data_IF_752151114028
#
_entry.id   IF_752151114028
#
_cell.length_a   1.000
_cell.length_b   1.000
_cell.length_c   1.000
_cell.angle_alpha   90.00
_cell.angle_beta   90.00
_cell.angle_gamma   90.00
#
_symmetry.space_group_name_H-M   'P 1'
#
loop_
_entity.id
_entity.type
_entity.pdbx_description
1 polymer ?
#
# COMPACT_ATOMS: atom_id res chain seq x y z
N UNK A 1 -2.77 2.24 -0.45
CA UNK A 1 -2.24 3.33 -1.56
C UNK A 1 -3.57 4.31 -1.78
N UNK A 2 -4.36 3.86 -1.93
CA UNK A 2 -5.50 4.78 -2.67
C UNK A 2 -6.56 5.13 -1.02
N UNK A 3 -5.76 4.71 -0.03
CA UNK A 3 -6.92 4.55 1.04
C UNK A 3 -7.04 6.48 1.30
N UNK A 4 -6.07 7.03 1.24
CA UNK A 4 -6.04 8.90 1.68
C UNK A 4 -6.53 9.53 0.81
N UNK A 5 -6.47 9.01 -0.79
CA UNK A 5 -7.27 9.38 -2.03
C UNK A 5 -8.86 9.12 -2.04
N UNK A 6 -9.24 7.88 -1.18
CA UNK A 6 -10.83 7.61 -0.93
C UNK A 6 -11.31 8.56 0.28
N UNK A 7 -10.48 8.30 1.10
CA UNK A 7 -11.07 9.67 2.06
C UNK A 7 -11.17 10.71 1.59
N UNK A 8 -10.41 10.96 1.10
CA UNK A 8 -10.25 12.40 0.41
C UNK A 8 -11.74 12.20 -0.38
N UNK A 9 -11.89 11.70 -1.59
CA UNK A 9 -12.90 11.27 -2.01
C UNK A 9 -14.56 10.84 -1.33
N UNK A 10 -14.50 10.14 -0.35
CA UNK A 10 -15.17 10.35 1.08
C UNK A 10 -15.85 11.65 1.60
N UNK A 11 -14.69 12.36 1.83
CA UNK A 11 -15.27 14.17 1.87
C UNK A 11 -15.34 15.32 0.96
N UNK A 12 -14.67 14.77 -0.35
CA UNK A 12 -15.24 15.47 -1.52
C UNK A 12 -16.43 14.85 -2.52
N UNK A 13 -17.24 14.58 -1.22
CA UNK A 13 -18.70 14.59 -2.32
C UNK A 13 -18.89 16.00 -3.38
N UNK A 14 -19.36 15.56 -4.40
CA UNK A 14 -18.46 16.34 -5.48
C UNK A 14 -17.37 16.20 -6.14
N UNK A 15 -17.04 15.07 -7.53
CA UNK A 15 -16.07 15.26 -8.04
C UNK A 15 -16.62 13.74 -9.36
N UNK A 16 -17.62 14.78 -9.89
CA UNK A 16 -18.47 14.17 -10.98
C UNK A 16 -17.51 12.84 -11.99
N UNK A 17 -17.22 11.97 -12.05
CA UNK A 17 -16.69 11.26 -12.87
C UNK A 17 -17.80 10.11 -12.70
N UNK A 18 -18.34 9.79 -13.89
CA UNK A 18 -19.56 8.58 -13.76
C UNK A 18 -18.92 7.57 -14.00
N UNK A 19 -19.59 6.32 -13.93
CA UNK A 19 -18.99 4.89 -13.27
C UNK A 19 -18.50 4.25 -12.36
N UNK A 20 -19.02 3.81 -11.62
CA UNK A 20 -19.16 2.69 -10.66
C UNK A 20 -18.18 3.26 -9.73
N UNK A 21 -18.37 2.74 -8.14
CA UNK A 21 -17.03 2.88 -6.89
C UNK A 21 -15.74 2.15 -7.58
N UNK A 22 -15.14 2.30 -6.94
CA UNK A 22 -13.89 1.79 -7.14
C UNK A 22 -13.62 0.19 -6.60
N UNK A 23 -12.69 -0.59 -6.77
CA UNK A 23 -12.15 -2.05 -6.12
C UNK A 23 -12.32 -1.18 -4.30
N UNK A 24 -11.19 -0.38 -4.92
CA UNK A 24 -10.53 0.41 -3.22
C UNK A 24 -11.68 0.50 -2.42
N UNK A 25 -12.69 1.34 -3.00
CA UNK A 25 -13.31 2.22 -2.20
C UNK A 25 -15.01 0.73 -1.91
N UNK A 26 -15.06 0.12 -2.41
CA UNK A 26 -16.14 -1.41 -2.08
C UNK A 26 -15.40 -2.17 -1.02
N UNK A 27 -14.10 -2.36 -1.10
CA UNK A 27 -13.01 -3.24 0.23
C UNK A 27 -13.34 -2.10 1.50
N UNK A 28 -13.14 -0.93 1.17
CA UNK A 28 -13.15 -0.10 2.68
C UNK A 28 -14.46 -0.47 3.31
N UNK A 29 -15.15 -0.16 2.30
CA UNK A 29 -16.50 -0.02 2.75
C UNK A 29 -17.50 -1.37 3.39
N UNK A 30 -16.79 -2.57 2.63
CA UNK A 30 -16.79 -4.16 3.35
C UNK A 30 -16.39 -4.09 4.97
N UNK A 31 -14.61 -3.61 4.44
CA UNK A 31 -14.26 -3.48 5.78
C UNK A 31 -14.88 -2.70 6.97
N UNK A 32 -15.41 -2.21 7.02
CA UNK A 32 -15.94 -1.23 8.05
C UNK A 32 -17.36 -1.76 8.47
N UNK A 33 -17.77 -2.13 7.29
CA UNK A 33 -19.27 -2.97 7.65
C UNK A 33 -18.83 -4.37 8.91
N UNK A 34 -17.84 -4.80 7.98
CA UNK A 34 -17.18 -6.53 8.56
C UNK A 34 -17.38 -6.51 10.30
N UNK A 35 -16.35 -5.07 10.21
CA UNK A 35 -15.39 -4.72 12.04
C UNK A 35 -16.82 -4.59 12.54
N UNK A 36 -17.90 -3.39 12.24
CA UNK A 36 -18.84 -3.31 13.11
C UNK A 36 -19.68 -4.39 13.44
N UNK A 37 -20.19 -5.26 12.53
CA UNK A 37 -20.58 -6.43 12.98
C UNK A 37 -19.88 -7.22 13.80
N UNK A 38 -18.56 -7.61 13.62
CA UNK A 38 -18.05 -8.13 14.72
C UNK A 38 -17.97 -7.98 16.39
N UNK A 39 -18.40 -6.81 16.71
CA UNK A 39 -18.02 -5.94 17.53
C UNK A 39 -19.35 -6.09 18.61
N UNK A 40 -20.28 -6.64 18.11
CA UNK A 40 -21.55 -6.21 18.39
C UNK A 40 -21.78 -4.59 19.16
N UNK A 41 -21.24 -3.66 18.39
CA UNK A 41 -21.32 -2.72 18.60
C UNK A 41 -22.93 -2.20 17.83
N UNK A 42 -24.27 -1.80 18.28
CA UNK A 42 -25.17 -1.62 17.42
C UNK A 42 -24.80 -0.50 16.35
N UNK A 43 -25.30 -0.51 15.34
CA UNK A 43 -24.84 0.68 14.51
C UNK A 43 -25.76 2.16 14.85
N UNK A 44 -24.57 2.92 15.76
CA UNK A 44 -25.60 4.23 15.89
C UNK A 44 -24.61 5.04 14.67
N UNK A 45 -25.75 5.43 13.71
CA UNK A 45 -25.56 5.80 12.72
C UNK A 45 -24.66 7.52 12.68
N UNK A 46 -24.98 7.60 13.97
CA UNK A 46 -24.50 8.76 15.04
C UNK A 46 -22.99 8.77 15.51
N UNK A 47 -21.91 7.98 14.92
CA UNK A 47 -20.84 7.75 15.93
C UNK A 47 -19.84 7.60 14.17
N UNK A 48 -19.81 8.38 13.16
CA UNK A 48 -18.84 8.44 12.50
C UNK A 48 -18.43 9.53 12.84
N UNK A 49 -17.07 9.97 13.04
CA UNK A 49 -16.59 11.04 12.77
C UNK A 49 -16.65 11.79 11.76
N UNK A 50 -17.37 13.14 12.47
CA UNK A 50 -17.89 14.17 11.29
C UNK A 50 -16.63 14.80 10.92
N UNK A 51 -15.84 15.20 12.06
CA UNK A 51 -13.89 15.74 11.36
C UNK A 51 -13.17 15.10 10.51
N UNK A 52 -12.55 15.53 9.27
CA UNK A 52 -11.44 14.77 8.36
C UNK A 52 -10.79 13.58 9.35
N UNK A 53 -10.17 14.33 10.08
CA UNK A 53 -9.27 13.46 10.68
C UNK A 53 -9.25 12.27 11.58
N UNK A 54 -10.98 12.11 11.92
CA UNK A 54 -11.66 11.07 12.55
C UNK A 54 -11.98 10.33 11.55
N UNK A 55 -11.95 10.56 10.66
CA UNK A 55 -12.63 9.33 8.86
C UNK A 55 -11.47 9.15 8.51
N UNK A 56 -10.26 9.19 8.50
CA UNK A 56 -9.19 9.27 8.02
C UNK A 56 -8.04 8.30 9.02
N UNK A 57 -8.29 8.55 10.44
CA UNK A 57 -7.78 7.57 11.18
C UNK A 57 -8.94 6.15 11.53
N UNK A 58 -10.25 6.70 11.66
CA UNK A 58 -10.60 5.21 11.33
C UNK A 58 -11.08 4.52 10.14
N UNK A 59 -10.81 4.85 9.39
CA UNK A 59 -10.19 3.98 7.97
C UNK A 59 -9.09 3.06 8.24
N UNK A 60 -7.97 4.05 8.56
CA UNK A 60 -6.69 3.04 8.56
C UNK A 60 -6.92 1.93 9.84
N UNK A 61 -7.26 2.97 10.80
CA UNK A 61 -7.75 1.52 12.20
C UNK A 61 -8.55 0.32 11.85
N UNK A 62 -9.59 0.66 10.98
CA UNK A 62 -10.59 -0.28 10.31
C UNK A 62 -9.73 -1.24 9.80
N UNK A 63 -8.41 -0.91 8.63
CA UNK A 63 -7.75 -1.99 7.95
C UNK A 63 -6.66 -2.50 8.73
N UNK A 64 -6.58 -1.79 9.72
CA UNK A 64 -4.69 -2.39 10.25
C UNK A 64 -5.50 -3.33 11.27
N UNK A 65 -7.06 -3.95 11.76
CA UNK A 65 -7.42 -4.44 12.43
C UNK A 65 -7.75 -6.28 11.57
N UNK A 66 -7.89 -6.21 10.15
CA UNK A 66 -7.44 -7.17 9.42
C UNK A 66 -7.40 -6.53 7.60
N UNK A 67 -6.21 -6.18 8.05
CA UNK A 67 -5.63 -5.70 6.58
C UNK A 67 -5.65 -6.88 5.26
N UNK A 68 -5.58 -8.33 5.98
CA UNK A 68 -5.98 -9.44 5.21
C UNK A 68 -7.04 -9.78 4.33
N UNK A 69 -7.73 -9.52 4.71
CA UNK A 69 -9.34 -9.80 4.26
C UNK A 69 -9.42 -8.32 3.48
N UNK A 70 -9.08 -7.15 3.86
CA UNK A 70 -8.73 -6.05 3.14
C UNK A 70 -8.24 -6.39 1.61
N UNK A 71 -6.94 -6.71 1.55
CA UNK A 71 -6.21 -7.24 0.66
C UNK A 71 -7.03 -8.05 -0.78
N UNK A 72 -7.34 -9.56 0.67
CA UNK A 72 -8.13 -10.50 -0.28
C UNK A 72 -9.29 -9.88 -1.05
N UNK A 73 -10.05 -9.21 -0.40
CA UNK A 73 -11.23 -8.07 -1.47
C UNK A 73 -10.53 -7.84 -2.46
N UNK A 74 -9.36 -7.20 -2.37
CA UNK A 74 -8.62 -6.57 -3.51
C UNK A 74 -8.38 -7.61 -4.64
N UNK A 75 -7.50 -8.35 -4.54
CA UNK A 75 -7.20 -9.31 -5.15
C UNK A 75 -8.58 -10.18 -6.14
N UNK A 76 -9.58 -10.49 -5.13
CA UNK A 76 -10.73 -11.35 -5.97
C UNK A 76 -11.22 -10.40 -6.81
N UNK A 77 -10.82 -9.16 -6.38
CA UNK A 77 -12.09 -7.97 -7.30
C UNK A 77 -11.49 -7.31 -8.47
N UNK A 78 -10.79 -6.88 -7.91
CA UNK A 78 -9.40 -5.83 -8.73
C UNK A 78 -9.22 -6.04 -10.51
N UNK A 79 -8.80 -7.64 -10.69
CA UNK A 79 -9.27 -8.14 -12.18
C UNK A 79 -10.06 -8.09 -13.07
N UNK A 80 -11.06 -7.58 -12.31
CA UNK A 80 -12.56 -7.99 -12.75
C UNK A 80 -13.07 -6.21 -13.22
N UNK A 81 -12.78 -5.65 -12.62
CA UNK A 81 -13.11 -3.87 -12.44
C UNK A 81 -12.56 -3.41 -14.04
N UNK A 82 -13.54 -2.80 -14.23
CA UNK A 82 -13.55 -1.88 -15.05
C UNK A 82 -12.93 -0.25 -15.68
N UNK A 83 -13.52 -0.18 -14.27
CA UNK A 83 -12.63 1.68 -13.46
C UNK A 83 -11.54 1.78 -14.16
N UNK A 84 -11.18 2.91 -14.74
CA UNK A 84 -9.68 3.70 -15.29
C UNK A 84 -8.95 3.22 -14.36
N UNK A 85 -9.30 3.78 -12.57
CA UNK A 85 -8.30 3.84 -11.76
C UNK A 85 -7.85 2.17 -10.96
N UNK A 86 -9.17 1.39 -11.59
CA UNK A 86 -8.94 0.37 -11.02
C UNK A 86 -7.86 -0.41 -11.90
N UNK A 87 -8.09 -0.51 -13.52
CA UNK A 87 -7.37 -0.84 -14.54
C UNK A 87 -6.05 -0.61 -14.19
N UNK A 88 -5.70 1.02 -14.02
CA UNK A 88 -4.05 1.45 -13.49
C UNK A 88 -4.01 0.42 -12.25
N UNK A 89 -4.47 0.39 -11.42
CA UNK A 89 -4.10 -0.53 -10.26
C UNK A 89 -3.58 -2.19 -10.41
N UNK A 90 -3.97 -2.76 -11.39
CA UNK A 90 -3.71 -3.66 -11.84
C UNK A 90 -2.55 -3.87 -12.62
N UNK A 91 -1.75 -3.04 -13.00
CA UNK A 91 -0.88 -2.39 -13.57
C UNK A 91 0.85 -2.57 -12.33
N UNK A 92 0.72 -2.40 -10.99
CA UNK A 92 1.11 -2.21 -10.02
C UNK A 92 0.41 -2.96 -8.88
N UNK A 93 -0.34 -3.33 -8.67
CA UNK A 93 -0.82 -4.48 -7.33
C UNK A 93 -0.04 -5.14 -7.58
N UNK A 94 0.49 -5.94 -6.64
CA UNK A 94 0.50 -7.31 -6.01
C UNK A 94 -0.24 -7.21 -4.58
N UNK A 95 -0.38 -8.65 -4.15
CA UNK A 95 -0.99 -9.53 -2.91
C UNK A 95 0.39 -8.93 -1.96
N UNK A 96 1.42 -9.78 -2.18
CA UNK A 96 2.79 -9.67 -1.07
C UNK A 96 3.40 -8.94 -0.96
N UNK A 97 3.16 -7.41 -1.55
CA UNK A 97 3.77 -5.55 -1.60
C UNK A 97 2.83 -4.86 -1.10
N UNK A 98 1.33 -5.28 -1.28
CA UNK A 98 0.46 -4.84 -0.58
C UNK A 98 0.46 -5.52 1.13
N UNK A 99 1.24 -6.37 1.28
CA UNK A 99 0.75 -7.18 2.85
C UNK A 99 2.38 -6.73 3.44
N UNK A 100 3.25 -6.45 2.71
CA UNK A 100 4.44 -6.32 3.36
C UNK A 100 4.04 -4.82 3.91
N UNK A 101 3.16 -3.60 2.76
CA UNK A 101 2.95 -2.05 2.96
C UNK A 101 2.05 -2.10 4.49
N UNK A 102 0.85 -2.82 4.41
CA UNK A 102 -0.03 -2.77 5.87
C UNK A 102 0.66 -3.90 6.98
N UNK A 103 1.29 -4.59 6.85
CA UNK A 103 2.07 -5.28 8.06
C UNK A 103 2.77 -4.23 8.82
N UNK A 104 3.86 -3.70 7.50
CA UNK A 104 4.60 -2.67 8.39
C UNK A 104 3.92 -1.19 9.24
N UNK A 105 2.98 -0.88 8.25
CA UNK A 105 2.31 0.40 8.89
C UNK A 105 1.39 -0.43 9.95
N UNK A 106 0.25 -1.23 10.13
CA UNK A 106 -0.16 -1.60 11.19
C UNK A 106 0.37 -1.94 12.34
N UNK A 107 1.51 -2.34 12.18
CA UNK A 107 2.32 -3.41 13.49
C UNK A 107 3.25 -2.36 14.23
N UNK A 108 3.76 -1.66 13.41
CA UNK A 108 4.95 -0.72 13.63
C UNK A 108 4.45 0.99 13.97
N UNK A 109 3.76 1.41 13.45
CA UNK A 109 3.88 2.46 12.98
C UNK A 109 2.52 3.54 12.87
N UNK A 110 1.41 2.49 12.94
CA UNK A 110 0.39 2.80 13.07
C UNK A 110 -0.34 4.30 14.42
N UNK A 111 0.42 3.99 15.50
CA UNK A 111 0.41 4.75 16.76
C UNK A 111 0.93 6.32 16.59
N UNK A 112 1.81 6.65 15.76
CA UNK A 112 3.00 7.38 15.11
C UNK A 112 1.96 8.11 14.36
N UNK A 113 1.05 7.68 13.57
CA UNK A 113 0.23 8.09 12.47
C UNK A 113 -1.09 8.71 13.38
N UNK A 114 -1.61 7.58 14.46
CA UNK A 114 -2.77 8.33 15.07
C UNK A 114 -2.28 9.75 15.29
N UNK A 115 -1.12 9.99 15.85
CA UNK A 115 -0.67 11.15 17.18
C UNK A 115 -0.38 12.41 15.96
N UNK A 116 0.08 11.64 14.44
CA UNK A 116 -0.14 12.89 13.94
C UNK A 116 -1.24 13.07 12.90
N UNK A 117 -2.07 12.58 12.46
CA UNK A 117 -3.53 12.41 11.64
C UNK A 117 -3.69 13.96 10.57
N UNK A 118 -3.61 14.76 11.50
CA UNK A 118 -3.87 16.23 10.83
C UNK A 118 -2.48 16.52 10.19
N UNK A 119 -1.54 15.71 9.69
CA UNK A 119 -0.52 15.58 8.63
C UNK A 119 -0.98 14.79 6.99
N UNK A 120 -1.49 13.85 7.43
CA UNK A 120 -1.88 13.20 6.40
C UNK A 120 -3.51 14.16 5.63
N UNK A 121 -3.83 14.69 6.10
CA UNK A 121 -4.88 15.38 5.79
C UNK A 121 -4.87 16.35 4.39
N UNK A 122 -5.78 16.12 3.44
CA UNK A 122 -5.79 16.69 2.51
C UNK A 122 -5.99 18.45 2.15
N UNK A 123 -4.62 18.87 1.81
CA UNK A 123 -3.68 20.11 1.96
C UNK A 123 -3.78 20.05 0.24
N UNK A 124 -4.04 21.67 -0.24
CA UNK A 124 -3.60 22.21 -1.85
C UNK A 124 -2.45 21.40 -2.18
N UNK A 125 -1.37 21.41 -1.46
CA UNK A 125 -0.02 20.33 -1.93
C UNK A 125 -0.25 19.35 -2.09
N UNK A 126 -1.12 18.09 -1.42
CA UNK A 126 -1.31 17.13 -1.55
C UNK A 126 -2.40 16.70 -2.96
N UNK A 127 -3.34 17.88 -2.94
CA UNK A 127 -4.04 18.00 -3.77
C UNK A 127 -3.53 17.85 -5.63
N UNK A 128 -2.45 18.78 -5.21
CA UNK A 128 -1.58 19.40 -6.53
C UNK A 128 -0.79 17.34 -6.83
N UNK A 129 -0.31 17.00 -5.90
CA UNK A 129 0.65 15.80 -6.24
C UNK A 129 -1.03 14.77 -6.62
N UNK A 130 -2.21 14.54 -6.44
CA UNK A 130 -3.27 14.19 -6.61
C UNK A 130 -3.78 14.35 -8.67
N UNK A 131 -3.60 15.92 -8.60
CA UNK A 131 -3.99 16.11 -9.66
C UNK A 131 -3.10 15.57 -11.07
N UNK A 132 -1.48 15.93 -11.00
CA UNK A 132 -0.74 15.10 -11.57
C UNK A 132 -0.75 13.57 -11.54
N UNK A 133 -1.17 13.12 -11.26
CA UNK A 133 -1.11 11.71 -11.05
C UNK A 133 -1.95 11.22 -11.45
N UNK A 134 -3.71 12.00 -11.55
CA UNK A 134 -4.91 11.09 -12.23
C UNK A 134 -4.30 12.14 -13.86
N UNK A 135 -3.60 12.74 -13.88
CA UNK A 135 -3.35 12.86 -15.68
C UNK A 135 -2.90 11.80 -15.95
N UNK A 136 -1.70 11.23 -15.48
CA UNK A 136 -0.77 10.18 -15.57
C UNK A 136 -1.24 8.86 -15.55
N UNK A 137 -2.52 8.51 -14.44
CA UNK A 137 -3.51 7.96 -14.87
C UNK A 137 -4.46 7.64 -15.69
N UNK A 138 -4.98 8.41 -16.45
CA UNK A 138 -5.82 8.94 -17.70
C UNK A 138 -4.15 8.53 -18.75
N UNK A 139 -3.43 8.96 -19.27
CA UNK A 139 -2.32 8.83 -19.65
C UNK A 139 -2.27 6.98 -20.54
N UNK A 140 -1.78 6.35 -18.73
CA UNK A 140 -1.25 5.09 -18.92
C UNK A 140 -2.97 4.41 -19.45
N UNK A 141 -3.95 4.32 -19.22
CA UNK A 141 -5.21 3.53 -19.42
C UNK A 141 -5.91 4.16 -21.44
N UNK A 142 -5.62 4.91 -21.34
CA UNK A 142 -5.49 5.79 -22.67
C UNK A 142 -4.52 4.68 -23.56
N UNK A 143 -3.01 4.57 -23.10
CA UNK A 143 -2.57 3.64 -24.15
C UNK A 143 -2.94 2.67 -23.52
N UNK A 144 -3.63 2.35 -22.72
CA UNK A 144 -3.71 0.04 -22.66
C UNK A 144 -5.26 -0.06 -23.08
N UNK A 145 -6.27 0.98 -23.71
CA UNK A 145 -6.92 1.07 -24.36
C UNK A 145 -7.18 1.34 -25.98
N UNK A 146 -5.81 1.97 -26.38
CA UNK A 146 -5.15 1.76 -27.86
C UNK A 146 -5.08 0.54 -28.21
N UNK A 147 -4.56 -0.83 -27.15
CA UNK A 147 -3.43 -1.53 -27.18
C UNK A 147 -2.12 -1.48 -28.05
N UNK A 148 -1.73 -0.28 -28.35
CA UNK A 148 -0.40 0.37 -28.69
C UNK A 148 0.97 -0.02 -28.20
N UNK A 149 0.61 -0.63 -26.69
CA UNK A 149 2.15 -0.28 -25.33
C UNK A 149 2.03 -1.78 -25.14
N UNK A 150 3.13 -2.48 -24.89
CA UNK A 150 2.94 -4.13 -24.57
C UNK A 150 2.83 -3.77 -22.91
N UNK A 151 2.06 -4.29 -22.16
CA UNK A 151 1.81 -4.76 -20.95
C UNK A 151 3.10 -4.55 -20.01
N UNK A 152 4.31 -5.05 -20.32
CA UNK A 152 5.64 -4.68 -19.47
C UNK A 152 5.41 -3.10 -19.17
N UNK A 153 5.52 -2.32 -20.69
CA UNK A 153 5.92 -1.28 -20.84
C UNK A 153 5.18 0.04 -20.31
N UNK A 154 3.37 -0.63 -20.33
CA UNK A 154 2.60 -0.06 -19.20
C UNK A 154 2.75 -0.26 -17.62
N UNK A 155 3.49 -1.57 -17.41
CA UNK A 155 3.43 -1.62 -15.87
C UNK A 155 5.23 -0.63 -15.43
N UNK A 156 5.48 -0.82 -16.24
CA UNK A 156 6.95 0.57 -16.23
C UNK A 156 6.08 1.84 -16.24
N UNK A 157 5.43 2.59 -17.01
CA UNK A 157 4.58 3.97 -16.72
C UNK A 157 3.70 3.94 -15.81
N UNK A 158 3.22 2.74 -15.10
CA UNK A 158 2.09 3.30 -14.41
C UNK A 158 3.52 2.71 -12.84
N UNK A 159 4.28 2.11 -12.33
CA UNK A 159 5.37 2.13 -11.81
C UNK A 159 5.86 3.89 -11.67
N UNK A 160 6.41 4.13 -12.55
CA UNK A 160 6.90 5.64 -12.17
C UNK A 160 5.64 6.72 -12.26
N UNK A 161 4.75 6.81 -12.81
CA UNK A 161 3.76 7.55 -12.29
C UNK A 161 3.29 7.54 -10.66
N UNK A 162 3.22 6.17 -10.18
CA UNK A 162 3.25 6.37 -9.17
C UNK A 162 4.21 6.36 -7.86
N UNK A 163 5.42 6.07 -8.30
CA UNK A 163 6.63 7.02 -7.61
C UNK A 163 6.77 8.33 -7.79
N UNK A 164 6.65 8.78 -8.56
CA UNK A 164 6.13 10.28 -8.41
C UNK A 164 5.39 10.81 -7.72
N UNK A 165 4.05 10.06 -7.89
CA UNK A 165 2.77 10.56 -6.78
C UNK A 165 3.52 10.64 -5.27
N UNK A 166 4.15 9.15 -4.81
CA UNK A 166 4.47 9.07 -3.98
C UNK A 166 5.56 10.33 -2.71
N UNK A 167 6.56 10.33 -4.06
CA UNK A 167 7.89 11.42 -3.95
C UNK A 167 6.82 13.23 -3.51
N UNK A 168 5.85 13.04 -4.29
CA UNK A 168 5.02 14.79 -4.22
C UNK A 168 4.27 14.08 -2.81
N UNK A 169 3.69 12.97 -2.48
CA UNK A 169 2.81 13.03 -1.15
C UNK A 169 4.00 13.04 0.00
N UNK A 170 4.62 12.33 0.00
CA UNK A 170 5.36 11.76 1.41
C UNK A 170 6.72 13.68 1.66
N UNK A 171 7.04 14.20 0.35
CA UNK A 171 7.72 15.25 0.52
C UNK A 171 6.87 16.37 1.51
N UNK A 172 5.39 16.32 1.13
CA UNK A 172 4.30 17.30 2.16
C UNK A 172 4.17 16.79 3.48
N UNK A 173 4.42 15.33 3.17
CA UNK A 173 4.27 14.69 5.01
C UNK A 173 5.38 15.26 5.26
N UNK A 174 6.34 14.91 5.12
CA UNK A 174 7.69 15.09 5.74
C UNK A 174 8.14 16.97 6.03
N UNK A 175 7.05 17.26 5.25
CA UNK A 175 7.22 19.26 5.75
C UNK A 175 6.71 19.48 6.66
N UNK A 176 5.08 18.73 7.43
CA UNK A 176 4.72 19.02 8.11
C UNK A 176 5.16 17.84 9.27
N UNK A 177 5.65 16.82 9.52
CA UNK A 177 6.05 15.81 10.27
C UNK A 177 7.38 15.12 9.66
N UNK A 178 8.78 14.89 9.80
CA UNK A 178 9.58 13.96 9.05
C UNK A 178 9.41 13.01 9.45
N UNK A 179 8.54 12.45 10.45
CA UNK A 179 8.46 10.75 11.06
C UNK A 179 7.51 10.69 10.18
N UNK A 180 6.01 11.40 9.54
CA UNK A 180 5.14 10.98 9.19
C UNK A 180 5.70 10.73 8.14
N UNK A 181 6.65 11.82 7.32
CA UNK A 181 7.29 11.65 6.00
C UNK A 181 7.85 10.35 5.72
N UNK A 182 8.54 9.84 6.56
CA UNK A 182 9.34 8.75 6.59
C UNK A 182 8.62 7.57 6.42
N UNK A 183 7.35 7.50 7.49
CA UNK A 183 6.44 6.69 7.58
C UNK A 183 5.62 5.80 6.26
N UNK A 184 4.86 7.17 5.74
CA UNK A 184 4.85 7.16 4.50
C UNK A 184 5.26 6.65 3.18
N UNK A 185 6.57 7.26 2.95
CA UNK A 185 7.55 6.53 2.50
C UNK A 185 7.41 5.13 2.18
N UNK A 186 7.77 5.09 3.32
CA UNK A 186 7.70 3.53 3.44
C UNK A 186 6.87 2.57 3.58
N UNK A 187 5.69 3.11 3.54
CA UNK A 187 4.27 2.05 3.53
C UNK A 187 4.12 2.12 1.99
N UNK A 188 4.35 3.41 1.26
CA UNK A 188 3.98 3.62 -0.26
C UNK A 188 5.32 2.81 -1.00
N UNK A 189 6.33 2.83 -0.62
CA UNK A 189 7.44 2.03 -1.58
C UNK A 189 7.23 0.12 -1.19
N UNK A 190 6.20 0.65 0.25
CA UNK A 190 6.14 -1.23 0.03
C UNK A 190 5.67 -2.01 -0.71
N UNK A 191 4.64 -0.88 -1.07
CA UNK A 191 3.38 -1.45 -2.13
C UNK A 191 3.44 -1.49 -3.73
N UNK A 192 4.71 -0.95 -4.03
CA UNK A 192 5.08 -0.94 -5.63
C UNK A 192 5.68 -2.57 -5.54
N UNK A 193 5.75 -2.96 -6.95
CA UNK A 193 6.82 -4.26 -7.00
C UNK A 193 8.30 -3.88 -6.75
N UNK A 194 8.73 -5.09 -6.31
CA UNK A 194 10.17 -5.38 -6.47
C UNK A 194 11.03 -4.55 -7.78
N UNK A 195 10.66 -4.93 -8.79
CA UNK A 195 10.90 -4.25 -10.00
C UNK A 195 11.10 -2.75 -10.03
N UNK A 196 9.99 -2.31 -9.76
CA UNK A 196 9.56 -0.59 -9.70
C UNK A 196 10.27 0.04 -9.18
N UNK A 197 10.82 -0.89 -8.06
CA UNK A 197 11.67 -0.10 -6.72
C UNK A 197 13.17 -0.23 -7.57
N UNK A 198 13.56 -1.36 -7.83
CA UNK A 198 14.63 -1.34 -8.51
C UNK A 198 15.49 -0.14 -9.92
N UNK A 199 13.86 -0.11 -10.65
CA UNK A 199 14.16 1.02 -11.64
C UNK A 199 13.76 2.20 -11.09
N UNK A 200 13.04 2.62 -10.06
CA UNK A 200 12.88 4.10 -9.57
C UNK A 200 14.31 4.52 -8.55
N UNK A 201 14.90 3.42 -7.84
CA UNK A 201 15.68 3.73 -6.85
C UNK A 201 14.87 4.06 -5.19
N UNK A 202 13.38 3.59 -5.44
CA UNK A 202 12.13 3.68 -4.25
C UNK A 202 12.73 2.48 -3.17
N UNK A 203 13.35 3.21 -2.05
CA UNK A 203 13.44 2.51 -0.89
C UNK A 203 11.83 2.68 0.21
N UNK A 204 11.70 1.48 0.78
CA UNK A 204 11.34 0.97 1.96
C UNK A 204 11.93 -0.03 2.95
N UNK A 205 11.83 0.15 4.34
CA UNK A 205 12.17 -0.15 5.25
C UNK A 205 11.38 -1.70 5.85
N UNK A 206 10.13 -1.53 5.39
CA UNK A 206 8.97 -2.58 5.83
C UNK A 206 9.37 -3.56 4.72
N UNK A 207 9.85 -3.33 2.97
CA UNK A 207 10.43 -4.33 2.59
C UNK A 207 11.40 -4.89 3.18
N UNK A 208 12.71 -4.16 3.79
CA UNK A 208 13.67 -4.50 4.29
C UNK A 208 13.41 -5.95 5.62
N UNK A 209 12.12 -5.92 6.31
CA UNK A 209 12.11 -5.94 7.55
C UNK A 209 10.91 -7.21 7.42
N UNK A 210 10.18 -7.29 5.80
CA UNK A 210 9.09 -8.35 6.11
C UNK A 210 9.25 -9.07 4.81
N UNK A 211 9.85 -8.55 3.63
CA UNK A 211 9.87 -9.26 1.96
C UNK A 211 11.07 -10.18 2.80
N UNK A 212 11.52 -10.46 4.14
CA UNK A 212 12.52 -11.77 4.26
C UNK A 212 11.92 -12.67 5.38
N UNK A 213 10.64 -13.36 5.00
CA UNK A 213 10.06 -14.68 5.87
C UNK A 213 10.33 -15.87 4.64
N UNK A 214 11.08 -15.26 3.70
CA UNK A 214 11.48 -16.24 2.64
C UNK A 214 13.00 -15.72 1.92
N UNK A 215 13.79 -15.58 2.74
CA UNK A 215 15.36 -15.30 2.27
C UNK A 215 16.35 -16.67 3.65
N UNK A 216 16.02 -17.78 3.43
CA UNK A 216 17.50 -18.64 3.61
C UNK A 216 18.54 -18.10 5.01
N UNK A 217 17.81 -17.69 5.84
CA UNK A 217 18.89 -17.52 6.97
C UNK A 217 18.90 -18.93 7.64
N UNK A 218 17.90 -19.66 7.36
CA UNK A 218 19.12 -21.69 8.02
C UNK A 218 19.43 -22.13 7.11
N UNK A 219 19.98 -21.96 5.71
CA UNK A 219 20.70 -22.51 4.80
C UNK A 219 22.25 -22.25 5.24
N UNK A 220 22.59 -21.05 5.51
CA UNK A 220 23.99 -20.69 6.14
C UNK A 220 24.40 -21.56 7.37
N UNK A 221 23.77 -21.12 8.15
CA UNK A 221 23.78 -22.12 9.56
C UNK A 221 24.12 -23.74 9.27
N UNK A 222 23.08 -24.05 8.89
CA UNK A 222 23.07 -25.79 8.01
C UNK A 222 24.37 -26.06 7.53
N UNK A 223 25.16 -25.24 6.58
CA UNK A 223 25.79 -25.25 5.85
C UNK A 223 27.20 -25.54 6.38
N UNK A 224 26.99 -24.37 7.15
CA UNK A 224 28.62 -24.04 8.63
C UNK A 224 28.27 -25.79 9.59
N UNK A 225 27.04 -25.81 9.77
CA UNK A 225 27.39 -26.76 10.63
C UNK A 225 27.68 -28.54 10.26
N UNK A 226 27.08 -28.51 8.61
CA UNK A 226 27.52 -30.35 8.16
C UNK A 226 29.03 -29.61 7.76
N UNK A 227 29.45 -28.74 7.49
CA UNK A 227 31.03 -28.66 6.99
C UNK A 227 31.72 -28.87 8.53
N UNK A 228 31.42 -28.00 9.48
CA UNK A 228 32.30 -28.39 11.17
C UNK A 228 32.11 -29.80 11.70
N UNK A 229 31.08 -30.67 11.57
CA UNK A 229 30.59 -32.01 11.54
C UNK A 229 31.66 -32.66 10.32
N UNK A 230 31.81 -32.33 9.41
CA UNK A 230 32.84 -33.26 8.67
C UNK A 230 34.15 -33.10 8.19
N UNK A 231 34.29 -32.18 9.04
CA UNK A 231 36.14 -31.97 9.36
C UNK A 231 36.04 -32.36 10.95
N UNK A 232 34.86 -32.75 11.89
CA UNK A 232 35.44 -33.80 13.31
C UNK A 232 35.07 -35.09 13.33
N UNK A 233 34.29 -35.37 11.97
CA UNK A 233 34.45 -36.78 11.95
C UNK A 233 35.81 -37.40 11.19
N UNK A 234 36.03 -36.30 10.17
CA UNK A 234 37.18 -37.12 9.31
C UNK A 234 38.56 -36.92 10.27
N UNK A 235 38.73 -35.96 11.12
CA UNK A 235 39.67 -36.06 12.14
C UNK A 235 39.44 -37.16 13.39
N UNK A 236 38.86 -37.72 13.32
CA UNK A 236 38.43 -38.99 14.58
C UNK A 236 38.79 -40.03 13.77
N UNK A 237 39.10 -40.48 12.71
CA UNK A 237 39.21 -41.40 11.34
C UNK A 237 40.61 -41.95 11.28
N UNK A 238 41.18 -40.87 11.11
CA UNK A 238 42.41 -40.50 10.94
C UNK A 238 43.61 -41.14 11.98
N UNK A 239 43.16 -41.42 13.05
CA UNK A 239 44.65 -41.89 13.83
C UNK A 239 44.02 -43.42 14.08
#
# INVERSE_FOLDING_TARGET
>A
MFLLGIIIYLLSYKLNIATGQSVAQQCLTEQIRNNNVNNNVPVQQNQVPQNPEGVTLAAFESICRNYREYINCFETRLPRSQNPADRFLQLVFTRHNMENAYEGLCTLDLPTLRDNIRCLLSTPEVRRCYNVFNQGVNEVVNLENRNTVPRLRLEELACNVSVNRYRCETAVYAFCNSRVGQIMQDFFFAGVTSDCRAQTGAFSRYTQLFNGSTKNQTSFWITVLATMLFIFQWKRTSF
#
